data_IF_601030313729
#
_entry.id   IF_601030313729
#
_cell.length_a   1.000
_cell.length_b   1.000
_cell.length_c   1.000
_cell.angle_alpha   90.00
_cell.angle_beta   90.00
_cell.angle_gamma   90.00
#
_symmetry.space_group_name_H-M   'P 1'
#
loop_
_entity.id
_entity.type
_entity.pdbx_description
1 polymer ?
#
# COMPACT_ATOMS: atom_id res chain seq x y z
N UNK A 1 15.84 4.76 2.79
CA UNK A 1 14.55 6.04 2.30
C UNK A 1 15.26 7.06 3.60
N UNK A 2 15.33 8.33 4.03
CA UNK A 2 15.33 8.84 5.17
C UNK A 2 13.52 9.66 5.13
N UNK A 3 13.98 10.31 6.38
CA UNK A 3 13.01 10.69 7.03
C UNK A 3 12.71 12.11 5.87
N UNK A 4 11.35 12.42 5.92
CA UNK A 4 11.38 13.11 4.28
C UNK A 4 11.27 12.78 2.54
N UNK A 5 12.12 11.71 2.22
CA UNK A 5 11.93 10.87 1.44
C UNK A 5 10.47 10.55 0.99
N UNK A 6 10.01 11.37 -0.41
CA UNK A 6 8.69 10.62 -1.41
C UNK A 6 8.70 9.57 -1.51
N UNK A 7 7.78 8.72 -1.88
CA UNK A 7 7.56 7.76 -2.96
C UNK A 7 6.38 7.77 -4.18
N UNK A 8 6.78 7.74 -5.12
CA UNK A 8 5.67 7.57 -6.09
C UNK A 8 5.65 6.10 -6.50
N UNK A 9 4.31 5.30 -6.79
CA UNK A 9 4.23 4.43 -7.77
C UNK A 9 3.53 4.73 -9.13
N UNK A 10 4.23 3.63 -9.78
CA UNK A 10 3.43 3.40 -11.09
C UNK A 10 3.23 2.14 -11.33
N UNK A 11 1.61 1.58 -11.88
CA UNK A 11 1.11 0.26 -12.28
C UNK A 11 1.28 0.85 -13.77
N UNK A 12 1.26 -0.48 -14.19
CA UNK A 12 1.50 -0.62 -15.83
C UNK A 12 0.56 -2.29 -15.67
N UNK A 13 -0.58 -2.04 -15.94
CA UNK A 13 -1.46 -2.85 -15.90
C UNK A 13 -0.89 -4.60 -16.49
N UNK A 14 -0.91 -3.87 -18.00
CA UNK A 14 -0.58 -5.43 -18.71
C UNK A 14 0.46 -4.88 -19.76
N UNK A 15 1.52 -4.26 -19.17
CA UNK A 15 2.76 -3.81 -20.05
C UNK A 15 4.02 -3.87 -18.97
N UNK A 16 5.18 -2.97 -19.46
CA UNK A 16 6.25 -2.44 -18.98
C UNK A 16 6.12 -1.46 -19.15
N UNK A 17 7.31 -0.51 -17.80
CA UNK A 17 7.67 0.40 -18.31
C UNK A 17 8.16 1.50 -19.48
N UNK A 18 8.97 0.34 -19.83
CA UNK A 18 9.77 0.59 -21.54
C UNK A 18 8.45 1.04 -22.52
N UNK A 19 7.73 0.28 -22.40
CA UNK A 19 6.24 0.43 -23.77
C UNK A 19 5.95 1.95 -23.62
N UNK A 20 5.37 2.56 -22.18
CA UNK A 20 4.62 3.45 -21.79
C UNK A 20 6.08 4.61 -22.35
N UNK A 21 7.26 4.08 -22.00
CA UNK A 21 8.53 5.33 -22.14
C UNK A 21 8.23 5.59 -24.04
N UNK A 22 8.50 4.52 -24.28
CA UNK A 22 8.61 4.43 -25.87
C UNK A 22 7.38 4.31 -26.67
N UNK A 23 6.25 4.61 -26.10
CA UNK A 23 4.86 5.20 -26.31
C UNK A 23 4.36 6.16 -25.28
N UNK A 24 4.07 7.20 -25.14
CA UNK A 24 3.80 7.73 -23.77
C UNK A 24 2.59 8.32 -23.92
N UNK A 25 1.97 7.57 -24.76
CA UNK A 25 0.22 7.73 -25.53
C UNK A 25 -0.71 6.62 -25.53
N UNK A 26 0.20 5.45 -24.70
CA UNK A 26 -0.16 4.21 -24.36
C UNK A 26 -1.86 4.04 -23.66
N UNK A 27 -2.54 3.46 -24.04
CA UNK A 27 -4.34 3.70 -23.49
C UNK A 27 -4.42 2.36 -23.42
N UNK A 28 -6.05 2.11 -22.85
CA UNK A 28 -6.48 0.84 -22.86
C UNK A 28 -6.30 0.27 -21.53
N UNK A 29 -5.60 -1.16 -21.51
CA UNK A 29 -5.45 -1.89 -20.11
C UNK A 29 -3.65 -1.96 -20.28
N UNK A 30 -2.64 -1.01 -20.99
CA UNK A 30 -1.60 -0.55 -20.79
C UNK A 30 -1.77 0.52 -19.90
N UNK A 31 -2.26 1.25 -20.01
CA UNK A 31 -2.72 2.56 -19.28
C UNK A 31 -1.85 2.87 -17.89
N UNK A 32 -0.94 3.50 -18.32
CA UNK A 32 -0.38 4.06 -16.52
C UNK A 32 -0.82 4.45 -15.80
N UNK A 33 -0.99 3.80 -14.52
CA UNK A 33 -1.46 4.47 -13.00
C UNK A 33 -0.72 4.76 -12.12
N UNK A 34 -0.70 6.11 -11.43
CA UNK A 34 0.28 6.82 -10.67
C UNK A 34 -0.60 7.20 -9.49
N UNK A 35 0.37 7.30 -8.25
CA UNK A 35 -0.03 7.50 -7.11
C UNK A 35 -0.42 8.75 -7.16
N UNK A 36 0.00 9.74 -8.10
CA UNK A 36 0.16 10.91 -8.33
C UNK A 36 -1.71 11.47 -8.65
N UNK A 37 -2.12 11.71 -8.23
CA UNK A 37 -3.57 12.49 -8.83
C UNK A 37 -3.34 13.22 -10.01
N UNK A 38 -2.50 14.24 -10.15
CA UNK A 38 -2.41 15.62 -11.19
C UNK A 38 -1.70 14.44 -12.32
N UNK A 39 -1.00 13.34 -11.94
CA UNK A 39 -0.27 12.26 -13.08
C UNK A 39 -1.08 11.32 -13.97
N UNK A 40 -2.33 11.47 -13.19
CA UNK A 40 -3.47 10.74 -14.23
C UNK A 40 -4.18 11.46 -15.15
N UNK A 41 -4.64 11.21 -16.10
CA UNK A 41 -5.24 12.21 -16.94
C UNK A 41 -6.91 11.95 -16.59
N UNK A 42 -6.97 13.96 -16.02
CA UNK A 42 -8.28 13.87 -15.84
C UNK A 42 -8.22 14.05 -14.22
N UNK A 43 -8.46 15.35 -13.92
CA UNK A 43 -7.68 15.54 -12.33
C UNK A 43 -9.39 15.70 -12.02
N UNK A 44 -10.35 15.20 -12.01
CA UNK A 44 -11.01 14.94 -11.24
C UNK A 44 -11.58 12.87 -11.34
N UNK A 45 -10.75 12.62 -11.94
CA UNK A 45 -10.71 10.48 -12.35
C UNK A 45 -9.73 10.56 -11.41
N UNK A 46 -8.53 11.17 -10.95
CA UNK A 46 -7.05 10.60 -10.48
C UNK A 46 -7.05 10.61 -8.72
N UNK A 47 -8.37 10.97 -8.16
CA UNK A 47 -8.57 11.06 -6.79
C UNK A 47 -8.98 9.47 -6.78
N UNK A 48 -8.12 8.86 -5.42
CA UNK A 48 -8.80 7.62 -5.19
C UNK A 48 -7.88 6.23 -5.81
N UNK A 49 -7.09 6.76 -7.18
CA UNK A 49 -6.48 5.59 -7.62
C UNK A 49 -5.73 4.74 -6.65
N UNK A 50 -5.27 5.98 -5.22
CA UNK A 50 -4.65 5.26 -4.29
C UNK A 50 -4.96 5.66 -3.20
N UNK A 51 -5.30 4.65 -2.01
CA UNK A 51 -5.91 5.13 -0.76
C UNK A 51 -4.71 4.30 0.17
N UNK A 52 -4.79 5.14 1.31
CA UNK A 52 -4.54 4.41 2.83
C UNK A 52 -5.83 3.65 3.41
N UNK A 53 -5.22 2.00 3.64
CA UNK A 53 -6.34 1.36 3.87
C UNK A 53 -6.08 1.48 5.60
N UNK A 54 -5.45 2.04 6.01
CA UNK A 54 -5.28 2.38 7.45
C UNK A 54 -4.18 3.59 7.77
N UNK A 55 -4.29 3.72 8.97
CA UNK A 55 -2.72 4.47 9.96
C UNK A 55 -1.67 4.60 9.81
N UNK A 56 -1.09 3.25 9.55
CA UNK A 56 0.33 2.65 9.75
C UNK A 56 1.13 1.79 8.48
N UNK A 57 0.30 2.70 7.64
CA UNK A 57 1.43 2.71 5.82
C UNK A 57 0.82 1.63 5.09
N UNK A 58 -0.24 0.68 5.11
CA UNK A 58 -1.07 0.23 4.37
C UNK A 58 -1.92 0.74 3.34
N UNK A 59 -1.63 0.73 1.93
CA UNK A 59 -1.57 1.20 0.96
C UNK A 59 -2.71 0.35 -0.09
N UNK A 60 -3.74 0.86 -0.49
CA UNK A 60 -4.67 0.00 -2.24
C UNK A 60 -4.45 1.00 -3.07
N UNK A 61 -4.56 0.37 -3.74
CA UNK A 61 -4.93 0.49 -5.49
C UNK A 61 -5.70 -0.13 -6.15
N UNK A 62 -6.52 0.22 -7.46
CA UNK A 62 -7.27 -0.41 -8.21
C UNK A 62 -5.78 -0.55 -9.67
N UNK A 63 -6.10 -1.59 -10.31
CA UNK A 63 -5.12 -2.04 -11.07
C UNK A 63 -5.70 -1.23 -12.45
N UNK A 64 -7.29 -0.85 -12.51
CA UNK A 64 -7.45 -0.02 -13.84
C UNK A 64 -8.33 1.63 -13.42
N UNK A 65 -8.17 2.49 -14.31
CA UNK A 65 -8.72 4.25 -13.72
C UNK A 65 -10.32 3.30 -13.21
N UNK A 66 -10.17 4.57 -12.26
CA UNK A 66 -11.28 4.50 -11.04
C UNK A 66 -12.54 4.67 -11.64
N UNK A 67 -12.65 5.25 -12.87
CA UNK A 67 -13.53 5.66 -13.20
C UNK A 67 -14.50 4.37 -13.60
N UNK A 68 -13.66 3.53 -14.11
CA UNK A 68 -13.60 1.65 -15.15
C UNK A 68 -13.58 0.79 -13.71
N UNK A 69 -13.45 0.73 -13.07
CA UNK A 69 -13.26 -0.01 -11.87
C UNK A 69 -14.33 -0.31 -10.24
N UNK A 70 -14.61 -1.41 -10.06
CA UNK A 70 -15.75 -1.43 -9.38
C UNK A 70 -15.10 -0.92 -7.49
N UNK A 71 -14.61 -0.03 -7.38
CA UNK A 71 -14.34 0.49 -6.44
C UNK A 71 -13.73 -0.19 -5.00
N UNK A 72 -13.27 -1.40 -4.88
CA UNK A 72 -13.34 -1.76 -3.69
C UNK A 72 -12.12 -1.91 -3.48
N UNK A 73 -11.13 -1.31 -3.80
CA UNK A 73 -9.68 -0.73 -3.67
C UNK A 73 -8.93 -2.55 -3.23
N UNK A 74 -9.21 -3.21 -3.70
CA UNK A 74 -8.70 -4.90 -3.27
C UNK A 74 -7.83 -5.13 -4.15
N UNK A 75 -7.80 -5.35 -5.15
CA UNK A 75 -6.61 -5.23 -6.65
C UNK A 75 -5.27 -5.57 -6.21
N UNK A 76 -4.99 -4.35 -5.64
CA UNK A 76 -3.33 -4.66 -5.39
C UNK A 76 -3.02 -3.76 -3.40
N UNK A 77 -2.89 -4.54 -2.96
CA UNK A 77 -2.64 -3.86 -1.64
C UNK A 77 -1.00 -4.55 -0.95
N UNK A 78 -0.65 -3.68 -0.53
CA UNK A 78 1.54 -3.24 0.07
C UNK A 78 1.16 -2.33 1.05
N UNK A 79 2.27 -2.56 1.64
CA UNK A 79 2.73 -1.78 3.12
C UNK A 79 4.21 -1.05 2.62
N UNK A 80 4.11 0.16 2.91
CA UNK A 80 5.73 0.63 3.69
C UNK A 80 5.62 0.76 4.96
N UNK A 81 6.97 0.36 5.48
CA UNK A 81 7.42 0.42 6.54
C UNK A 81 8.21 1.32 7.09
N UNK A 82 7.45 2.35 8.01
CA UNK A 82 8.23 3.34 8.39
C UNK A 82 8.16 4.82 7.35
N UNK A 83 6.99 4.67 6.66
CA UNK A 83 6.38 5.87 5.58
C UNK A 83 5.13 6.22 6.20
N UNK A 84 4.61 7.19 6.66
CA UNK A 84 3.70 7.83 6.58
C UNK A 84 2.70 8.12 5.65
N UNK A 85 0.99 7.19 5.83
CA UNK A 85 0.17 7.59 4.66
C UNK A 85 0.15 9.87 4.57
N UNK A 86 0.30 10.21 3.04
CA UNK A 86 -0.54 11.17 2.36
C UNK A 86 -1.23 11.21 1.56
N UNK A 87 -2.19 10.39 1.92
CA UNK A 87 -3.01 9.89 0.59
C UNK A 87 -3.94 10.18 1.38
N UNK A 88 -5.60 9.88 0.44
CA UNK A 88 -6.82 10.01 0.83
C UNK A 88 -7.54 8.65 1.75
N UNK A 89 -7.96 8.89 2.55
CA UNK A 89 -8.44 7.09 3.51
C UNK A 89 -9.37 6.12 2.60
N UNK A 90 -9.15 5.83 2.87
CA UNK A 90 -10.35 4.27 2.18
C UNK A 90 -11.95 4.29 2.41
N UNK A 91 -11.81 4.97 4.20
CA UNK A 91 -13.01 5.09 4.43
C UNK A 91 -13.92 6.30 3.30
N UNK A 92 -12.89 7.17 2.61
CA UNK A 92 -13.75 8.21 1.82
C UNK A 92 -14.05 8.21 0.57
N UNK A 93 -13.51 6.82 0.22
CA UNK A 93 -13.43 6.21 -0.99
C UNK A 93 -15.07 5.03 -0.98
N UNK A 94 -14.47 3.74 -0.01
CA UNK A 94 -15.13 2.44 0.05
C UNK A 94 -16.33 2.26 -0.03
N UNK A 95 -17.22 1.74 -0.55
CA UNK A 95 -18.59 1.49 0.14
C UNK A 95 -18.70 0.14 1.46
N UNK A 96 -19.51 0.86 1.72
CA UNK A 96 -19.93 -0.19 3.20
C UNK A 96 -20.36 -1.69 3.39
N UNK A 97 -20.93 -1.91 1.94
CA UNK A 97 -21.11 -3.11 1.33
C UNK A 97 -19.72 -3.40 0.45
N UNK A 98 -18.68 -3.30 0.28
CA UNK A 98 -17.33 -3.91 -0.15
C UNK A 98 -16.31 -3.39 0.56
N UNK A 99 -16.57 -3.36 1.55
CA UNK A 99 -15.31 -3.23 2.51
C UNK A 99 -15.25 -4.37 3.01
N UNK A 100 -13.79 -5.18 2.41
CA UNK A 100 -13.24 -6.46 2.44
C UNK A 100 -12.64 -6.36 3.86
N UNK A 101 -12.20 -5.40 4.31
CA UNK A 101 -11.25 -5.35 6.09
C UNK A 101 -12.81 -5.83 6.91
N UNK A 102 -13.84 -5.55 6.82
CA UNK A 102 -14.67 -6.12 7.26
C UNK A 102 -14.51 -8.09 7.43
N UNK A 103 -14.10 -8.80 6.42
CA UNK A 103 -13.86 -10.02 6.35
C UNK A 103 -12.88 -10.96 7.20
N UNK A 104 -12.78 -11.81 7.76
CA UNK A 104 -11.93 -12.58 8.34
C UNK A 104 -10.06 -12.22 7.44
N UNK A 105 -9.99 -13.07 6.40
CA UNK A 105 -9.29 -12.51 5.42
C UNK A 105 -8.84 -11.22 5.27
N UNK A 106 -9.49 -9.94 5.11
CA UNK A 106 -8.96 -9.08 5.42
C UNK A 106 -8.03 -8.37 6.44
N UNK A 107 -8.49 -8.96 7.74
CA UNK A 107 -8.71 -8.38 9.55
C UNK A 107 -7.13 -9.20 9.37
N UNK A 108 -7.23 -10.33 8.84
CA UNK A 108 -5.72 -11.00 8.60
C UNK A 108 -4.66 -10.12 7.70
N UNK A 109 -4.54 -10.27 6.70
CA UNK A 109 -4.22 -9.07 5.82
C UNK A 109 -3.52 -8.02 6.66
N UNK A 110 -4.61 -6.87 7.08
CA UNK A 110 -3.71 -5.57 7.63
C UNK A 110 -3.10 -6.30 9.01
N UNK A 111 -3.17 -7.02 9.85
CA UNK A 111 -3.01 -7.70 10.68
C UNK A 111 -1.15 -8.83 10.04
N UNK A 112 -1.39 -9.11 9.10
CA UNK A 112 -0.05 -9.54 8.88
C UNK A 112 1.16 -8.23 7.83
N UNK A 113 0.55 -7.50 7.33
CA UNK A 113 0.78 -6.19 6.58
C UNK A 113 1.20 -5.25 8.14
N UNK A 114 0.56 -4.77 9.05
CA UNK A 114 1.28 -3.66 10.29
C UNK A 114 2.37 -4.55 10.46
N UNK A 115 3.24 -3.27 11.26
CA UNK A 115 4.56 -3.15 11.32
C UNK A 115 4.46 -3.80 12.80
N UNK A 116 4.79 -5.39 13.25
CA UNK A 116 5.19 -5.57 13.81
C UNK A 116 6.36 -4.75 14.82
N UNK A 117 5.53 -4.07 16.25
CA UNK A 117 6.83 -3.63 17.28
C UNK A 117 7.93 -4.25 17.02
N UNK A 118 9.16 -3.52 16.66
CA UNK A 118 10.33 -3.88 17.09
C UNK A 118 10.29 -4.20 18.90
N UNK A 119 9.94 -5.66 18.67
CA UNK A 119 10.21 -6.25 20.15
C UNK A 119 11.76 -5.35 20.42
N UNK A 120 11.72 -4.69 21.00
CA UNK A 120 12.97 -3.97 22.11
C UNK A 120 13.66 -5.32 22.47
N UNK A 121 14.79 -5.59 22.45
CA UNK A 121 15.83 -6.78 22.90
C UNK A 121 15.57 -7.02 24.51
N UNK A 122 15.45 -5.71 25.24
CA UNK A 122 15.17 -5.12 26.42
C UNK A 122 13.75 -6.48 26.98
N UNK A 123 12.76 -6.46 26.15
CA UNK A 123 11.84 -7.26 27.08
C UNK A 123 11.75 -8.99 26.93
N UNK A 124 13.18 -9.15 26.78
CA UNK A 124 13.58 -10.78 27.31
C UNK A 124 14.66 -10.43 28.36
N UNK A 125 13.90 -10.68 29.16
CA UNK A 125 14.87 -10.76 30.16
C UNK A 125 15.34 -11.83 30.68
N UNK A 126 16.93 -11.66 30.14
CA UNK A 126 17.46 -12.96 29.99
C UNK A 126 17.86 -13.85 31.02
N UNK A 127 17.36 -14.59 31.78
CA UNK A 127 17.97 -15.10 32.73
C UNK A 127 19.19 -15.95 32.26
N UNK A 128 20.55 -15.50 32.44
CA UNK A 128 21.78 -16.14 32.12
C UNK A 128 21.89 -16.71 33.10
N UNK A 129 21.63 -18.18 33.46
CA UNK A 129 22.39 -19.19 34.23
C UNK A 129 23.92 -19.31 33.76
N UNK A 130 24.34 -18.50 34.68
CA UNK A 130 26.46 -19.11 34.26
C UNK A 130 26.37 -20.01 35.71
N UNK A 131 26.55 -21.37 34.57
CA UNK A 131 27.37 -22.70 35.49
C UNK A 131 28.57 -22.51 35.36
N UNK A 132 29.20 -22.20 37.01
CA UNK A 132 30.50 -22.33 37.36
C UNK A 132 30.53 -24.08 37.56
N UNK A 133 31.60 -23.88 36.85
CA UNK A 133 32.39 -25.65 36.73
C UNK A 133 33.66 -25.14 37.49
N UNK A 134 34.06 -25.31 38.77
CA UNK A 134 35.04 -25.30 39.28
C UNK A 134 35.51 -26.62 39.06
N UNK A 135 37.15 -26.60 38.65
CA UNK A 135 37.94 -27.56 38.69
C UNK A 135 39.31 -26.75 38.21
#
# INVERSE_FOLDING_TARGET
MKPGDKIGIMLVPNGTVREVYENPNIGGDKQPLFSMATANSSDAEAAGQIASADSNGIFVMEDMPIASSDRDLNDIIFAFKGAAPQVISMDELIGSNTDWRTSEAGKKLIADAAPKSETKLDDKKTRYYFYNKSA
#
